data_IF_237619288099
#
_entry.id   IF_237619288099
#
_cell.length_a   1.000
_cell.length_b   1.000
_cell.length_c   1.000
_cell.angle_alpha   90.00
_cell.angle_beta   90.00
_cell.angle_gamma   90.00
#
_symmetry.space_group_name_H-M   'P 1'
#
loop_
_entity.id
_entity.type
_entity.pdbx_description
1 polymer ?
#
# COMPACT_ATOMS: atom_id res chain seq x y z
N UNK A 1 -26.16 70.28 -8.76
CA UNK A 1 -25.25 69.83 -7.31
C UNK A 1 -26.34 68.68 -6.48
N UNK A 2 -25.03 67.24 -6.03
CA UNK A 2 -25.97 66.11 -5.32
C UNK A 2 -25.98 65.44 -6.07
N UNK A 3 -25.29 64.73 -6.73
CA UNK A 3 -24.59 63.06 -7.27
C UNK A 3 -25.23 62.25 -5.63
N UNK A 4 -26.11 60.99 -5.80
CA UNK A 4 -26.01 60.17 -4.63
C UNK A 4 -25.86 58.54 -5.52
N UNK A 5 -24.64 58.12 -5.09
CA UNK A 5 -24.01 56.82 -5.54
C UNK A 5 -25.23 56.00 -5.26
N UNK A 6 -25.37 55.20 -5.78
CA UNK A 6 -25.88 53.82 -5.95
C UNK A 6 -24.20 52.16 -5.38
N UNK A 7 -24.33 51.75 -4.28
CA UNK A 7 -24.23 50.54 -4.24
C UNK A 7 -23.97 49.41 -5.00
N UNK A 8 -23.44 49.27 -6.02
CA UNK A 8 -23.20 48.13 -7.37
C UNK A 8 -22.94 47.24 -5.72
N UNK A 9 -23.59 46.08 -4.77
CA UNK A 9 -23.23 44.89 -4.42
C UNK A 9 -22.69 43.96 -5.47
N UNK A 10 -21.68 43.52 -5.82
CA UNK A 10 -21.04 42.51 -6.04
C UNK A 10 -21.43 41.20 -5.61
N UNK A 11 -22.62 40.58 -5.50
CA UNK A 11 -22.27 39.06 -5.35
C UNK A 11 -21.39 38.17 -5.64
N UNK A 12 -20.66 38.07 -5.08
CA UNK A 12 -19.18 36.95 -4.79
C UNK A 12 -20.06 35.83 -4.36
N UNK A 13 -20.47 34.86 -5.56
CA UNK A 13 -21.06 33.64 -5.75
C UNK A 13 -19.29 32.64 -5.44
N UNK A 14 -19.12 32.95 -4.41
CA UNK A 14 -18.07 31.23 -3.86
C UNK A 14 -19.08 30.35 -3.96
N UNK A 15 -18.39 29.56 -5.42
CA UNK A 15 -18.88 28.34 -5.96
C UNK A 15 -18.10 28.00 -4.72
N UNK A 16 -18.50 26.81 -3.75
CA UNK A 16 -18.14 25.26 -3.41
C UNK A 16 -17.75 24.73 -4.54
N UNK A 17 -16.84 24.23 -4.38
CA UNK A 17 -16.60 23.08 -5.87
C UNK A 17 -16.38 21.97 -4.49
N UNK A 18 -17.98 21.39 -4.91
CA UNK A 18 -18.06 20.15 -3.66
C UNK A 18 -17.02 19.38 -4.72
N UNK A 19 -16.23 18.62 -4.00
CA UNK A 19 -15.12 17.87 -4.37
C UNK A 19 -16.06 16.66 -4.35
N UNK A 20 -16.33 15.88 -5.20
CA UNK A 20 -17.37 14.24 -5.19
C UNK A 20 -16.53 13.65 -3.54
N UNK A 21 -17.21 13.42 -3.03
CA UNK A 21 -16.69 12.77 -1.67
C UNK A 21 -16.89 10.95 -2.17
N UNK A 22 -15.52 10.67 -2.66
CA UNK A 22 -14.98 9.35 -3.25
C UNK A 22 -16.28 8.54 -2.33
N UNK A 23 -16.58 7.19 -2.30
CA UNK A 23 -16.92 6.41 -1.99
C UNK A 23 -15.62 5.84 -1.02
N UNK A 24 -15.80 5.59 0.03
CA UNK A 24 -14.84 4.64 0.59
C UNK A 24 -14.65 3.60 1.17
N UNK A 25 -13.69 2.31 1.20
CA UNK A 25 -14.20 1.14 0.85
C UNK A 25 -14.58 0.58 2.51
N UNK A 26 -15.24 -0.10 2.37
CA UNK A 26 -16.08 -0.34 3.79
C UNK A 26 -14.91 -0.87 4.81
N UNK A 27 -14.30 -0.43 6.10
CA UNK A 27 -13.47 -1.37 7.07
C UNK A 27 -13.61 -2.43 6.74
N UNK A 28 -12.64 -3.35 7.60
CA UNK A 28 -12.66 -5.14 7.31
C UNK A 28 -13.43 -5.19 8.52
N UNK A 29 -15.45 -5.71 8.02
CA UNK A 29 -16.41 -5.78 9.11
C UNK A 29 -16.08 -7.26 10.11
N UNK A 30 -15.09 -7.68 10.19
CA UNK A 30 -14.77 -8.87 10.67
C UNK A 30 -13.87 -8.21 11.79
N UNK A 31 -13.73 -8.33 13.14
CA UNK A 31 -13.27 -8.01 14.29
C UNK A 31 -11.84 -7.20 14.09
N UNK A 32 -12.00 -6.43 15.18
CA UNK A 32 -11.07 -5.22 15.68
C UNK A 32 -10.11 -5.51 14.78
N UNK A 33 -9.26 -4.54 14.05
CA UNK A 33 -7.69 -4.52 13.19
C UNK A 33 -7.07 -4.59 14.42
N UNK A 34 -6.98 -4.25 15.77
CA UNK A 34 -5.95 -4.46 16.66
C UNK A 34 -5.35 -5.36 16.75
N UNK A 35 -4.64 -6.38 15.83
CA UNK A 35 -4.57 -7.68 15.89
C UNK A 35 -5.35 -9.05 16.84
N UNK A 36 -5.01 -10.10 17.35
CA UNK A 36 -6.18 -11.07 17.71
C UNK A 36 -6.92 -12.03 17.15
N UNK A 37 -6.35 -12.76 15.73
CA UNK A 37 -7.03 -13.56 15.23
C UNK A 37 -6.39 -14.92 16.15
N UNK A 38 -7.04 -15.74 17.17
CA UNK A 38 -7.08 -17.13 17.37
C UNK A 38 -7.11 -18.20 16.71
N UNK A 39 -6.36 -18.92 16.77
CA UNK A 39 -6.35 -20.45 16.59
C UNK A 39 -7.23 -20.90 16.16
N UNK A 40 -8.03 -21.64 15.24
CA UNK A 40 -9.08 -22.66 15.00
C UNK A 40 -10.49 -21.71 15.27
N UNK A 41 -10.83 -20.32 15.23
CA UNK A 41 -11.97 -19.60 15.08
C UNK A 41 -11.92 -19.19 13.90
N UNK A 42 -13.54 -19.73 13.03
CA UNK A 42 -13.60 -19.52 11.97
C UNK A 42 -12.75 -20.59 10.73
N UNK A 43 -12.73 -19.93 9.23
CA UNK A 43 -11.92 -20.21 8.64
C UNK A 43 -10.19 -19.65 8.44
N UNK A 44 -10.00 -19.17 9.77
CA UNK A 44 -8.41 -19.35 10.09
C UNK A 44 -7.44 -19.99 9.37
N UNK A 45 -6.25 -19.57 8.66
CA UNK A 45 -5.44 -20.38 8.44
C UNK A 45 -4.11 -19.98 9.72
N UNK A 46 -3.50 -21.15 10.39
CA UNK A 46 -2.67 -20.90 11.10
C UNK A 46 -1.26 -22.00 10.76
N UNK A 47 -0.46 -21.25 10.94
CA UNK A 47 1.11 -21.67 10.87
C UNK A 47 1.71 -21.86 11.89
N UNK A 48 2.73 -22.66 12.28
CA UNK A 48 3.64 -22.51 13.51
C UNK A 48 5.10 -22.96 12.28
N UNK A 49 6.19 -22.29 12.73
CA UNK A 49 7.55 -22.18 12.12
C UNK A 49 8.11 -21.73 13.21
N UNK A 50 9.25 -22.30 12.79
CA UNK A 50 10.46 -22.61 13.70
C UNK A 50 11.86 -21.85 12.81
N UNK A 51 12.57 -21.19 13.43
CA UNK A 51 14.02 -20.22 12.72
C UNK A 51 14.86 -20.81 14.15
N UNK A 52 15.52 -20.88 13.32
CA UNK A 52 16.73 -21.51 14.72
C UNK A 52 18.54 -20.83 14.41
N UNK A 53 18.85 -19.96 14.98
CA UNK A 53 19.92 -19.75 15.47
C UNK A 53 20.88 -20.08 16.28
N UNK A 54 22.48 -20.39 15.88
CA UNK A 54 23.19 -21.02 16.89
C UNK A 54 22.49 -22.56 17.29
N UNK A 55 22.30 -22.72 18.52
CA UNK A 55 21.12 -23.36 19.40
C UNK A 55 20.19 -23.15 20.22
N UNK A 56 19.39 -21.89 19.84
CA UNK A 56 18.70 -21.17 19.83
C UNK A 56 17.60 -21.53 19.16
N UNK A 57 16.39 -21.86 19.56
CA UNK A 57 14.96 -22.00 18.95
C UNK A 57 14.23 -20.76 18.88
N UNK A 58 13.63 -20.11 17.27
CA UNK A 58 12.43 -19.15 17.73
C UNK A 58 11.37 -19.51 16.89
N UNK A 59 9.88 -19.87 17.62
CA UNK A 59 9.30 -19.91 17.17
C UNK A 59 7.73 -18.85 16.69
N UNK A 60 7.73 -18.93 15.48
CA UNK A 60 6.87 -18.08 15.02
C UNK A 60 5.57 -18.80 14.90
N UNK A 61 4.40 -17.97 15.21
CA UNK A 61 3.21 -18.18 14.84
C UNK A 61 2.76 -17.12 13.33
N UNK A 62 2.16 -17.68 12.41
CA UNK A 62 1.23 -16.97 11.62
C UNK A 62 -0.39 -17.40 11.56
N UNK A 63 -1.09 -16.12 11.63
CA UNK A 63 -2.47 -16.34 11.11
C UNK A 63 -2.98 -15.31 9.80
N UNK A 64 -3.42 -16.12 9.06
CA UNK A 64 -4.40 -15.85 7.98
C UNK A 64 -5.98 -16.20 8.08
N UNK A 65 -6.66 -14.94 7.41
CA UNK A 65 -8.44 -14.74 7.64
C UNK A 65 -8.32 -14.12 6.34
N UNK A 66 -9.85 -14.25 5.59
CA UNK A 66 -10.71 -14.26 4.80
C UNK A 66 -11.97 -13.97 4.74
N UNK A 67 -12.79 -12.87 4.98
CA UNK A 67 -14.13 -12.76 4.59
C UNK A 67 -14.69 -11.78 3.41
N UNK A 68 -15.59 -12.18 3.10
CA UNK A 68 -16.33 -11.01 2.09
C UNK A 68 -16.52 -9.90 2.82
N UNK A 69 -16.70 -9.02 2.14
CA UNK A 69 -17.32 -7.42 3.04
C UNK A 69 -18.31 -7.00 2.66
N UNK A 70 -19.24 -8.09 2.28
CA UNK A 70 -20.66 -7.88 2.42
C UNK A 70 -21.09 -7.48 0.78
N UNK A 71 -20.27 -6.49 -0.01
CA UNK A 71 -20.63 -6.48 -1.78
C UNK A 71 -19.95 -7.41 -2.32
N UNK A 72 -20.37 -7.63 -3.74
CA UNK A 72 -20.35 -8.84 -4.76
C UNK A 72 -18.74 -8.25 -4.99
N UNK A 73 -17.93 -9.49 -5.11
CA UNK A 73 -16.51 -9.62 -5.25
C UNK A 73 -15.11 -8.79 -4.66
N UNK A 74 -16.01 -8.31 -3.26
CA UNK A 74 -14.93 -7.57 -2.72
C UNK A 74 -14.59 -8.40 -1.50
N UNK A 75 -12.89 -8.65 -1.07
CA UNK A 75 -12.71 -9.32 0.09
C UNK A 75 -11.89 -8.43 0.98
N UNK A 76 -11.73 -9.13 1.97
CA UNK A 76 -10.59 -8.99 3.54
C UNK A 76 -9.76 -9.70 3.67
N UNK A 77 -9.24 -9.45 3.25
CA UNK A 77 -7.56 -10.34 3.59
C UNK A 77 -6.61 -10.01 4.31
N UNK A 78 -6.60 -10.64 6.06
CA UNK A 78 -6.20 -10.19 7.02
C UNK A 78 -4.75 -11.69 7.33
N UNK A 79 -3.74 -10.85 8.15
CA UNK A 79 -2.95 -11.64 8.05
C UNK A 79 -1.83 -11.27 9.64
N UNK A 80 -1.88 -11.98 9.85
CA UNK A 80 -0.65 -11.85 11.54
C UNK A 80 0.35 -12.74 11.82
N UNK A 81 1.09 -11.76 12.17
CA UNK A 81 2.51 -12.65 13.45
C UNK A 81 2.84 -12.38 14.27
N UNK A 82 2.87 -13.43 14.73
CA UNK A 82 3.13 -13.28 16.58
C UNK A 82 4.54 -13.78 16.80
N UNK A 83 5.59 -13.26 17.35
CA UNK A 83 6.62 -14.31 18.43
C UNK A 83 6.30 -14.72 19.45
N UNK A 84 6.05 -16.45 19.49
CA UNK A 84 5.85 -17.27 20.34
C UNK A 84 6.69 -17.76 21.41
N UNK A 85 8.19 -17.38 20.98
CA UNK A 85 9.27 -17.67 21.81
C UNK A 85 9.42 -16.45 23.33
N UNK A 86 10.78 -16.68 23.66
CA UNK A 86 10.94 -16.15 24.81
C UNK A 86 11.63 -15.26 24.38
N UNK A 87 13.14 -15.39 23.20
CA UNK A 87 13.56 -14.52 22.38
C UNK A 87 13.28 -13.41 21.47
N UNK A 88 13.75 -12.51 21.26
CA UNK A 88 13.34 -11.39 20.24
C UNK A 88 14.08 -11.71 18.91
N UNK A 89 13.39 -11.88 17.87
CA UNK A 89 13.94 -11.83 16.46
C UNK A 89 14.36 -10.69 15.85
N UNK A 90 15.51 -11.13 15.10
CA UNK A 90 16.23 -9.53 14.53
C UNK A 90 15.37 -9.96 12.74
N UNK A 91 15.35 -8.40 12.25
CA UNK A 91 14.73 -8.36 10.89
C UNK A 91 13.44 -10.14 10.34
N UNK A 92 12.70 -9.79 10.88
CA UNK A 92 11.62 -10.68 10.34
C UNK A 92 11.02 -10.22 9.28
N UNK A 93 10.71 -10.70 8.34
CA UNK A 93 10.09 -10.47 7.11
C UNK A 93 9.03 -11.81 6.89
N UNK A 94 8.01 -11.33 6.38
CA UNK A 94 6.87 -11.86 5.81
C UNK A 94 6.81 -11.58 4.10
N UNK A 95 6.56 -12.06 3.66
CA UNK A 95 6.91 -11.49 1.96
C UNK A 95 5.35 -11.60 1.60
N UNK A 96 4.67 -12.08 1.78
CA UNK A 96 2.92 -12.42 1.31
C UNK A 96 2.55 -10.63 1.54
N UNK A 97 2.08 -10.92 2.84
CA UNK A 97 1.52 -9.50 3.58
C UNK A 97 2.94 -8.47 3.59
N UNK A 98 3.93 -8.38 2.80
CA UNK A 98 4.75 -7.26 3.06
C UNK A 98 5.39 -7.14 4.62
N UNK A 99 5.22 -7.53 5.69
CA UNK A 99 5.48 -7.28 6.75
C UNK A 99 6.99 -7.20 6.69
N UNK A 100 7.45 -6.41 7.51
CA UNK A 100 9.31 -6.28 7.98
C UNK A 100 8.90 -5.46 9.40
N UNK A 101 9.94 -6.40 10.40
CA UNK A 101 10.43 -5.64 11.79
C UNK A 101 11.39 -6.27 12.25
N UNK A 102 12.31 -5.00 12.58
CA UNK A 102 13.65 -5.16 12.54
C UNK A 102 14.30 -5.89 14.14
N UNK A 103 13.00 -5.32 15.11
CA UNK A 103 13.67 -6.53 16.74
C UNK A 103 12.18 -6.69 16.63
N UNK A 104 11.31 -8.18 16.50
CA UNK A 104 10.30 -8.89 16.83
C UNK A 104 10.57 -9.41 17.90
N UNK A 105 10.03 -8.80 19.47
CA UNK A 105 9.84 -9.07 20.39
C UNK A 105 8.95 -10.24 20.59
N UNK A 106 8.64 -11.33 21.87
CA UNK A 106 7.82 -11.65 22.07
C UNK A 106 6.06 -11.59 22.57
N UNK A 107 5.30 -12.11 22.36
CA UNK A 107 4.03 -11.70 23.06
C UNK A 107 3.14 -11.27 21.83
N UNK A 108 1.91 -11.44 22.67
CA UNK A 108 0.58 -10.89 21.64
C UNK A 108 0.37 -9.67 21.60
N UNK A 109 1.20 -8.80 22.45
CA UNK A 109 1.10 -7.01 22.57
C UNK A 109 2.33 -6.72 21.53
N UNK A 110 3.17 -7.66 21.13
CA UNK A 110 3.79 -7.17 19.97
C UNK A 110 3.77 -7.56 18.26
N UNK A 111 2.36 -8.47 18.13
CA UNK A 111 1.86 -8.90 17.11
C UNK A 111 2.04 -7.92 15.94
N UNK A 112 2.07 -8.35 14.80
CA UNK A 112 1.93 -7.22 13.66
C UNK A 112 1.18 -7.95 12.81
N UNK A 113 0.06 -7.18 12.82
CA UNK A 113 -1.13 -7.11 11.51
C UNK A 113 -1.53 -6.45 10.47
N UNK A 114 -1.62 -7.12 9.46
CA UNK A 114 -2.27 -6.21 8.33
C UNK A 114 -3.73 -6.93 7.23
N UNK A 115 -4.51 -6.07 7.65
CA UNK A 115 -5.75 -5.94 6.73
C UNK A 115 -5.67 -5.40 5.50
N UNK A 116 -6.21 -6.10 4.02
CA UNK A 116 -6.16 -5.59 2.97
C UNK A 116 -7.39 -5.47 2.35
N UNK A 117 -8.05 -4.71 1.83
CA UNK A 117 -9.27 -4.83 0.89
C UNK A 117 -9.05 -4.94 -0.85
N UNK A 118 -9.47 -6.04 -1.39
CA UNK A 118 -9.17 -6.57 -2.69
C UNK A 118 -10.82 -6.80 -3.30
N UNK A 119 -10.75 -6.31 -5.01
CA UNK A 119 -11.45 -6.56 -5.51
C UNK A 119 -11.45 -7.68 -5.76
N UNK A 120 -11.68 -9.21 -6.10
CA UNK A 120 -11.55 -10.26 -6.99
C UNK A 120 -12.69 -11.12 -7.66
N UNK A 121 -12.64 -11.43 -8.81
CA UNK A 121 -14.07 -12.42 -9.32
C UNK A 121 -13.83 -14.02 -8.88
N UNK A 122 -12.62 -13.58 -8.29
CA UNK A 122 -12.39 -15.42 -7.79
C UNK A 122 -12.08 -15.04 -6.22
N UNK A 123 -12.78 -16.66 -5.63
CA UNK A 123 -12.25 -17.04 -3.99
C UNK A 123 -11.08 -16.69 -3.70
N UNK A 124 -10.54 -16.33 -2.87
CA UNK A 124 -9.65 -16.49 -1.62
C UNK A 124 -9.06 -17.78 -2.04
N UNK A 125 -7.40 -18.59 -2.09
CA UNK A 125 -7.39 -20.03 -1.94
C UNK A 125 -6.33 -19.85 -0.98
N UNK A 126 -6.13 -20.78 -0.23
CA UNK A 126 -4.80 -20.95 0.61
C UNK A 126 -3.85 -21.51 -0.38
N UNK A 127 -2.74 -20.58 -0.14
CA UNK A 127 -1.34 -21.07 -1.08
C UNK A 127 0.05 -20.89 -0.24
N UNK A 128 0.68 -21.00 -0.60
CA UNK A 128 2.06 -20.69 -0.01
C UNK A 128 3.07 -19.84 0.01
N UNK A 129 3.37 -19.41 1.20
CA UNK A 129 4.52 -17.88 1.84
C UNK A 129 5.24 -18.48 2.46
N UNK A 130 6.47 -17.45 1.95
CA UNK A 130 7.90 -17.43 2.78
C UNK A 130 7.94 -16.27 3.91
N UNK A 131 8.11 -16.71 4.97
CA UNK A 131 9.25 -16.16 6.20
C UNK A 131 10.47 -16.34 5.80
N UNK A 132 10.88 -15.32 6.51
CA UNK A 132 12.60 -15.01 6.85
C UNK A 132 12.82 -14.42 7.89
N UNK A 133 13.71 -14.75 8.73
CA UNK A 133 14.23 -14.16 9.80
C UNK A 133 15.99 -14.09 10.01
N UNK A 134 16.31 -13.29 10.79
CA UNK A 134 17.91 -13.52 10.36
C UNK A 134 18.13 -13.24 9.39
N UNK A 135 20.00 -13.37 8.97
CA UNK A 135 20.06 -12.27 7.42
C UNK A 135 20.09 -13.62 6.61
N UNK A 136 19.36 -14.66 6.86
CA UNK A 136 19.22 -15.68 5.79
C UNK A 136 17.81 -17.19 5.87
N UNK A 137 17.72 -17.12 6.69
CA UNK A 137 17.19 -18.13 7.57
C UNK A 137 15.36 -17.61 6.90
N UNK A 138 15.15 -18.81 5.77
CA UNK A 138 13.67 -19.23 5.04
C UNK A 138 12.66 -20.34 6.15
N UNK A 139 11.59 -20.02 5.92
CA UNK A 139 10.68 -20.69 6.32
C UNK A 139 9.48 -20.92 5.56
N UNK A 140 8.68 -22.09 5.03
CA UNK A 140 7.49 -21.81 4.57
C UNK A 140 6.53 -22.09 4.80
N UNK A 141 5.51 -21.18 4.99
CA UNK A 141 4.12 -21.14 5.66
C UNK A 141 2.95 -20.96 4.67
N UNK A 142 1.66 -21.08 4.96
CA UNK A 142 0.50 -21.06 4.23
C UNK A 142 -0.45 -19.72 4.80
N UNK A 143 -0.86 -19.20 3.93
CA UNK A 143 -2.14 -18.41 3.74
C UNK A 143 -2.82 -17.99 2.85
N UNK A 144 -4.21 -17.43 3.27
CA UNK A 144 -5.01 -17.21 1.96
C UNK A 144 -4.25 -15.95 1.39
N UNK A 145 -4.91 -16.12 0.13
CA UNK A 145 -5.03 -15.25 -1.10
C UNK A 145 -5.50 -15.12 -2.27
N UNK A 146 -5.46 -13.89 -2.81
CA UNK A 146 -6.02 -14.29 -4.59
C UNK A 146 -4.61 -13.98 -5.14
N UNK A 147 -5.14 -14.81 -6.04
CA UNK A 147 -3.97 -15.05 -7.07
C UNK A 147 -3.81 -13.69 -8.23
N UNK A 148 -4.78 -13.14 -8.78
CA UNK A 148 -4.96 -12.16 -9.53
C UNK A 148 -5.42 -10.86 -8.72
N UNK A 149 -4.79 -9.92 -8.58
CA UNK A 149 -5.73 -8.62 -9.05
C UNK A 149 -6.05 -8.24 -10.28
N UNK A 150 -6.74 -8.85 -10.98
CA UNK A 150 -6.99 -8.74 -12.26
C UNK A 150 -8.65 -8.96 -12.45
N UNK A 151 -9.65 -7.53 -12.63
CA UNK A 151 -10.44 -7.60 -12.65
C UNK A 151 -11.10 -7.43 -14.26
N UNK A 152 -10.86 -8.98 -14.52
CA UNK A 152 -11.82 -9.57 -15.58
C UNK A 152 -12.90 -9.46 -15.45
N UNK A 153 -13.99 -8.59 -14.90
CA UNK A 153 -15.59 -8.35 -14.39
C UNK A 153 -16.19 -8.86 -15.86
N UNK A 154 -16.67 -9.69 -16.01
CA UNK A 154 -17.95 -9.72 -16.86
C UNK A 154 -18.80 -8.87 -16.76
N UNK A 155 -18.55 -7.59 -17.72
CA UNK A 155 -20.38 -6.45 -17.72
C UNK A 155 -20.48 -5.95 -16.56
N UNK A 156 -20.52 -6.25 -15.22
CA UNK A 156 -21.24 -6.17 -14.36
C UNK A 156 -20.66 -4.81 -13.34
N UNK A 157 -19.22 -4.72 -13.32
CA UNK A 157 -19.23 -4.00 -12.24
C UNK A 157 -19.05 -2.75 -12.59
N UNK A 158 -18.86 -1.53 -11.95
CA UNK A 158 -19.07 -0.09 -11.94
C UNK A 158 -17.19 0.11 -11.78
N UNK A 159 -16.89 -0.56 -11.48
CA UNK A 159 -15.06 -0.46 -11.80
C UNK A 159 -14.58 -0.74 -12.58
N UNK A 160 -13.10 -0.29 -13.00
CA UNK A 160 -12.51 -0.34 -14.30
C UNK A 160 -11.20 -1.43 -13.71
N UNK A 161 -11.15 -1.86 -14.77
CA UNK A 161 -10.20 -3.32 -14.59
C UNK A 161 -8.23 -3.11 -14.47
N UNK A 162 -7.95 -3.23 -13.21
CA UNK A 162 -6.43 -3.58 -13.58
C UNK A 162 -6.21 -5.12 -14.24
N UNK A 163 -5.45 -4.85 -15.43
CA UNK A 163 -4.71 -6.18 -16.22
C UNK A 163 -3.31 -6.12 -15.78
N UNK A 164 -2.83 -7.30 -15.80
CA UNK A 164 -1.10 -7.72 -16.03
C UNK A 164 -0.41 -7.52 -17.49
N UNK A 165 0.02 -6.63 -17.14
CA UNK A 165 1.07 -6.27 -18.92
C UNK A 165 2.40 -7.04 -19.04
N UNK A 166 2.68 -7.26 -19.85
CA UNK A 166 4.30 -7.82 -20.16
C UNK A 166 5.19 -6.47 -20.17
N UNK A 167 6.00 -6.49 -19.13
CA UNK A 167 6.56 -4.89 -18.69
C UNK A 167 7.28 -4.54 -20.60
N UNK A 168 8.13 -5.80 -20.90
CA UNK A 168 8.76 -5.12 -22.12
C UNK A 168 7.87 -4.55 -23.24
N UNK A 169 6.56 -4.53 -23.25
CA UNK A 169 5.41 -4.29 -24.13
C UNK A 169 5.46 -2.72 -23.57
N UNK A 170 5.36 -2.44 -22.47
CA UNK A 170 4.85 -1.03 -22.07
C UNK A 170 5.80 0.08 -21.55
N UNK A 171 7.21 -0.95 -21.02
CA UNK A 171 8.44 -0.05 -20.61
C UNK A 171 9.29 -0.32 -21.45
N UNK A 172 9.82 1.53 -22.46
CA UNK A 172 11.05 1.12 -23.05
C UNK A 172 12.15 0.83 -22.57
N UNK A 173 13.19 -0.21 -23.58
CA UNK A 173 14.52 -0.18 -23.09
C UNK A 173 14.97 0.40 -21.96
N UNK A 174 15.11 2.11 -22.27
CA UNK A 174 15.97 2.78 -21.65
C UNK A 174 15.32 2.67 -20.29
N UNK A 175 14.21 3.06 -19.97
CA UNK A 175 13.60 2.89 -18.66
C UNK A 175 13.70 1.19 -17.96
N UNK A 176 13.65 0.54 -18.87
CA UNK A 176 14.04 -0.90 -17.69
C UNK A 176 15.77 -0.73 -17.49
N UNK A 177 16.40 -0.15 -18.16
CA UNK A 177 17.38 0.10 -17.88
C UNK A 177 17.84 1.31 -16.92
N UNK A 178 17.05 2.22 -16.78
CA UNK A 178 16.91 3.10 -15.11
C UNK A 178 16.56 2.58 -14.10
N UNK A 179 15.68 1.51 -13.86
CA UNK A 179 15.01 0.81 -12.93
C UNK A 179 16.23 -0.16 -12.72
N UNK A 180 16.90 -0.60 -13.46
CA UNK A 180 17.80 -1.83 -12.78
C UNK A 180 18.94 -1.47 -12.16
N UNK A 181 19.68 0.07 -12.61
CA UNK A 181 20.57 0.51 -12.40
C UNK A 181 20.12 1.32 -10.87
N UNK A 182 19.22 1.58 -10.55
CA UNK A 182 18.27 2.01 -9.82
C UNK A 182 18.17 0.79 -8.77
N UNK A 183 18.87 -0.70 -8.90
CA UNK A 183 18.14 -1.48 -8.35
C UNK A 183 16.55 -1.86 -8.11
N UNK A 184 15.76 -1.77 -8.73
CA UNK A 184 14.38 -1.87 -8.84
C UNK A 184 14.19 -3.19 -9.57
N UNK A 185 13.75 -4.13 -9.07
CA UNK A 185 14.09 -5.43 -9.34
C UNK A 185 12.38 -5.53 -9.83
N UNK A 186 11.74 -5.48 -11.43
CA UNK A 186 10.14 -5.67 -11.44
C UNK A 186 9.91 -7.30 -11.99
N UNK A 187 9.33 -7.72 -10.40
CA UNK A 187 8.98 -8.83 -10.35
C UNK A 187 7.67 -9.54 -10.89
N UNK A 188 7.72 -10.02 -12.34
CA UNK A 188 6.31 -10.62 -12.96
C UNK A 188 5.62 -9.03 -13.80
N UNK A 189 4.60 -9.52 -14.22
CA UNK A 189 4.07 -8.54 -15.02
C UNK A 189 3.68 -7.20 -14.50
N UNK A 190 3.35 -6.38 -14.91
CA UNK A 190 2.95 -4.81 -14.15
C UNK A 190 1.26 -4.81 -13.65
N UNK A 191 1.16 -4.54 -13.58
CA UNK A 191 -0.65 -3.88 -13.13
C UNK A 191 -1.19 -3.08 -13.00
N UNK A 192 -2.10 -2.64 -14.45
CA UNK A 192 -1.80 -1.55 -15.31
C UNK A 192 -3.13 -1.66 -14.89
N UNK A 193 -4.17 -0.28 -14.80
CA UNK A 193 -5.32 0.48 -15.27
C UNK A 193 -5.32 1.34 -16.63
N UNK A 194 -5.98 0.91 -17.53
CA UNK A 194 -6.03 1.66 -18.25
C UNK A 194 -7.57 2.89 -18.25
N UNK A 195 -6.75 3.69 -18.05
CA UNK A 195 -8.03 4.72 -17.98
C UNK A 195 -9.27 5.20 -18.83
N UNK A 196 -9.03 4.77 -19.98
CA UNK A 196 -9.92 5.26 -20.80
C UNK A 196 -11.28 4.16 -21.06
N UNK A 197 -11.45 3.33 -20.04
CA UNK A 197 -12.45 3.01 -19.39
C UNK A 197 -13.41 3.42 -18.62
N UNK A 198 -14.79 4.02 -19.56
CA UNK A 198 -16.01 4.95 -18.26
C UNK A 198 -16.23 4.02 -17.10
N UNK A 199 -15.03 3.50 -16.33
CA UNK A 199 -15.68 2.93 -14.83
C UNK A 199 -14.19 3.85 -14.38
N UNK A 200 -14.74 3.95 -12.63
CA UNK A 200 -14.01 4.43 -11.67
C UNK A 200 -12.75 3.33 -11.13
N UNK A 201 -11.77 3.48 -11.34
CA UNK A 201 -10.67 2.87 -10.35
C UNK A 201 -11.52 2.37 -8.71
N UNK A 202 -10.92 0.60 -8.72
CA UNK A 202 -11.83 0.64 -7.28
C UNK A 202 -10.43 1.23 -6.20
N UNK A 203 -10.85 1.91 -5.19
CA UNK A 203 -10.50 2.51 -4.15
C UNK A 203 -9.77 1.32 -3.72
N UNK A 204 -8.34 1.61 -3.33
CA UNK A 204 -7.58 0.53 -1.84
C UNK A 204 -7.39 1.20 -0.74
N UNK A 205 -7.77 0.10 -0.17
CA UNK A 205 -7.46 0.45 1.50
C UNK A 205 -6.56 -0.87 2.03
N UNK A 206 -5.69 -0.52 2.84
CA UNK A 206 -5.00 -0.99 3.77
C UNK A 206 -4.54 -0.45 5.48
N UNK A 207 -5.07 -1.45 6.23
CA UNK A 207 -4.63 -1.26 7.80
C UNK A 207 -3.86 -1.88 8.16
N UNK A 208 -2.74 -1.45 8.57
CA UNK A 208 -1.36 -2.33 9.65
C UNK A 208 -1.65 -1.77 10.93
N UNK A 209 -0.86 -2.76 12.34
CA UNK A 209 -1.53 -2.70 13.30
C UNK A 209 0.18 -3.18 13.79
N UNK A 210 0.76 -2.15 14.50
CA UNK A 210 1.67 -2.83 15.54
C UNK A 210 2.32 -2.33 16.56
N UNK A 211 2.76 -2.05 17.48
CA UNK A 211 2.81 -2.01 18.96
C UNK A 211 2.33 -0.57 19.45
N UNK A 212 1.64 -0.08 19.76
CA UNK A 212 1.01 1.39 20.17
C UNK A 212 0.46 1.89 18.56
N UNK A 213 0.45 1.24 17.31
CA UNK A 213 -0.07 2.12 16.60
C UNK A 213 -0.75 1.71 15.19
N UNK A 214 -1.57 2.44 14.88
CA UNK A 214 -2.40 1.85 13.47
C UNK A 214 -2.13 3.06 12.52
N UNK A 215 -1.77 2.22 11.64
CA UNK A 215 -1.47 3.28 10.04
C UNK A 215 -2.72 2.58 9.09
N UNK A 216 -3.01 3.37 8.58
CA UNK A 216 -4.46 3.21 7.45
C UNK A 216 -3.83 3.65 6.08
N UNK A 217 -4.06 3.11 5.30
CA UNK A 217 -3.58 3.47 4.14
C UNK A 217 -4.58 3.76 2.84
N UNK A 218 -5.10 4.86 2.37
CA UNK A 218 -6.30 4.39 1.10
C UNK A 218 -5.68 5.32 -0.16
N UNK A 219 -5.78 4.42 -1.32
CA UNK A 219 -5.30 5.24 -2.45
C UNK A 219 -6.75 4.78 -3.54
N UNK A 220 -6.56 6.32 -4.48
CA UNK A 220 -7.49 5.79 -5.30
C UNK A 220 -6.84 6.63 -6.26
N UNK A 221 -7.78 6.84 -7.51
CA UNK A 221 -7.45 7.51 -8.67
C UNK A 221 -8.72 8.16 -9.48
N UNK A 222 -8.44 9.87 -9.68
CA UNK A 222 -10.17 10.34 -10.21
C UNK A 222 -9.37 10.67 -11.40
N UNK A 223 -10.30 10.21 -12.51
CA UNK A 223 -10.60 10.82 -13.63
C UNK A 223 -11.89 11.92 -13.77
N UNK A 224 -11.19 13.26 -14.44
CA UNK A 224 -12.23 13.92 -14.83
C UNK A 224 -11.59 14.16 -16.32
N UNK A 225 -12.20 14.15 -17.48
CA UNK A 225 -11.86 14.39 -18.33
C UNK A 225 -9.94 14.10 -19.21
N UNK A 226 -9.26 14.82 -19.40
CA UNK A 226 -8.20 14.25 -19.58
C UNK A 226 -7.09 14.11 -18.60
N UNK A 227 -7.66 14.60 -17.36
CA UNK A 227 -6.78 15.08 -16.38
C UNK A 227 -6.92 13.47 -15.05
N UNK A 228 -5.71 13.07 -15.05
CA UNK A 228 -5.97 12.06 -13.75
C UNK A 228 -5.46 12.23 -12.28
N UNK A 229 -6.08 12.12 -11.81
CA UNK A 229 -5.85 12.65 -9.57
C UNK A 229 -5.31 11.75 -9.48
N UNK A 230 -4.24 11.34 -8.89
CA UNK A 230 -3.40 10.04 -8.30
C UNK A 230 -4.17 10.36 -6.31
N UNK A 231 -3.96 9.59 -5.73
CA UNK A 231 -4.48 10.16 -4.50
C UNK A 231 -4.17 9.13 -3.14
N UNK A 232 -3.51 9.61 -2.21
CA UNK A 232 -3.57 8.96 -1.21
C UNK A 232 -3.67 9.68 -0.10
N UNK A 233 -4.06 8.60 0.79
CA UNK A 233 -4.72 9.49 2.35
C UNK A 233 -4.00 8.30 3.63
N UNK A 234 -3.03 8.67 4.12
CA UNK A 234 -2.09 8.15 5.07
C UNK A 234 -2.14 8.79 6.21
N UNK A 235 -2.64 7.90 7.23
CA UNK A 235 -3.30 8.49 8.90
C UNK A 235 -2.63 7.36 9.63
N UNK A 236 -2.04 8.38 11.24
CA UNK A 236 -1.16 6.95 11.86
C UNK A 236 -1.96 7.52 12.99
N UNK A 237 -2.44 6.59 14.04
CA UNK A 237 -2.93 6.94 15.40
C UNK A 237 -2.61 5.85 16.14
N UNK A 238 -3.32 6.41 17.36
CA UNK A 238 -2.06 4.96 18.74
C UNK A 238 -1.76 6.26 19.37
N UNK A 239 -1.05 5.25 20.78
CA UNK A 239 -0.35 5.80 22.27
C UNK A 239 1.04 6.17 21.25
N UNK A 240 1.39 5.16 20.58
CA UNK A 240 3.00 5.20 20.19
C UNK A 240 3.07 5.95 18.81
N UNK A 241 2.07 6.42 18.04
CA UNK A 241 1.97 7.36 16.95
C UNK A 241 2.25 8.76 17.22
N UNK A 242 2.06 8.92 18.08
CA UNK A 242 2.71 10.74 18.38
C UNK A 242 4.65 10.58 18.29
N UNK A 243 4.57 10.16 18.90
CA UNK A 243 6.26 9.61 19.35
C UNK A 243 6.65 9.47 17.72
N UNK A 244 6.27 8.95 17.19
CA UNK A 244 6.97 7.92 16.23
C UNK A 244 7.42 8.72 14.84
N UNK A 245 8.44 8.54 13.95
CA UNK A 245 8.49 9.08 12.63
C UNK A 245 8.25 8.07 11.59
N UNK A 246 7.66 8.39 10.51
CA UNK A 246 7.04 7.76 9.51
C UNK A 246 7.76 8.23 7.77
N UNK A 247 8.20 7.53 7.24
CA UNK A 247 8.93 7.58 6.32
C UNK A 247 8.27 7.15 5.16
N UNK A 248 7.64 8.06 3.92
CA UNK A 248 6.85 7.34 2.23
C UNK A 248 7.77 8.18 1.46
N UNK A 249 8.87 8.03 1.10
CA UNK A 249 9.43 8.59 0.09
C UNK A 249 8.61 8.71 -1.15
N UNK A 250 8.34 7.62 -1.61
CA UNK A 250 7.39 7.17 -2.80
C UNK A 250 5.87 8.18 -2.66
N UNK A 251 5.27 8.43 -1.76
CA UNK A 251 4.31 9.41 -1.74
C UNK A 251 5.18 10.66 -1.63
N UNK A 252 5.44 10.88 -0.89
CA UNK A 252 6.33 12.39 -1.01
C UNK A 252 6.51 12.82 -2.38
N UNK A 253 7.16 12.00 -3.19
CA UNK A 253 7.88 12.04 -4.30
C UNK A 253 6.51 12.39 -5.29
N UNK A 254 5.32 12.43 -5.12
CA UNK A 254 4.31 12.66 -6.07
C UNK A 254 4.19 14.13 -5.64
N UNK A 255 4.65 14.97 -5.15
CA UNK A 255 4.31 16.33 -5.50
C UNK A 255 5.20 17.10 -5.85
N UNK A 256 6.51 16.51 -6.68
CA UNK A 256 7.20 16.67 -6.99
C UNK A 256 6.84 16.45 -9.39
N UNK A 257 6.12 15.33 -9.57
CA UNK A 257 5.66 14.79 -10.54
C UNK A 257 5.01 15.78 -11.49
N UNK A 258 5.87 16.18 -12.37
CA UNK A 258 5.04 16.78 -13.74
C UNK A 258 4.41 16.08 -15.10
N UNK A 259 5.10 14.80 -15.16
CA UNK A 259 4.78 13.90 -15.93
C UNK A 259 5.68 12.33 -15.53
N UNK A 260 4.91 11.41 -16.62
CA UNK A 260 5.45 9.89 -16.38
C UNK A 260 5.62 9.77 -17.65
N UNK A 261 5.07 10.13 -18.95
CA UNK A 261 5.58 9.22 -20.08
C UNK A 261 6.77 8.89 -20.55
N UNK A 262 7.93 9.58 -20.07
CA UNK A 262 9.11 9.39 -20.90
C UNK A 262 10.24 8.89 -19.72
N UNK A 263 11.62 8.40 -20.11
CA UNK A 263 12.47 8.04 -19.33
C UNK A 263 13.26 8.96 -18.35
N UNK A 264 13.24 10.36 -18.84
CA UNK A 264 14.03 11.40 -18.14
C UNK A 264 12.96 11.16 -16.54
N UNK A 265 11.80 11.36 -17.05
CA UNK A 265 10.54 11.47 -15.47
C UNK A 265 10.60 10.26 -14.62
N UNK A 266 10.95 8.91 -15.14
CA UNK A 266 11.39 7.91 -13.89
C UNK A 266 12.64 8.24 -13.85
N UNK A 267 14.11 8.83 -13.75
CA UNK A 267 15.25 8.99 -13.41
C UNK A 267 15.10 10.40 -12.51
N UNK A 268 14.06 11.20 -12.64
CA UNK A 268 13.95 12.26 -11.43
C UNK A 268 12.89 11.86 -10.28
N UNK A 269 12.16 11.10 -10.97
CA UNK A 269 11.10 10.15 -9.73
C UNK A 269 12.27 9.55 -8.63
N UNK A 270 13.01 8.93 -9.09
CA UNK A 270 13.82 7.59 -8.79
C UNK A 270 15.00 8.42 -7.83
N UNK A 271 15.42 9.72 -8.27
CA UNK A 271 16.37 10.27 -7.84
C UNK A 271 15.80 11.46 -6.85
N UNK A 272 14.76 11.73 -6.64
CA UNK A 272 13.58 12.27 -5.84
C UNK A 272 13.64 11.46 -4.87
N UNK A 273 13.07 10.15 -4.60
CA UNK A 273 12.52 9.15 -3.81
C UNK A 273 13.84 8.70 -2.92
N UNK A 274 15.38 8.85 -3.74
CA UNK A 274 16.02 8.84 -2.87
C UNK A 274 16.42 9.42 -2.14
N UNK A 275 16.33 11.18 -2.28
CA UNK A 275 16.63 12.20 -1.31
C UNK A 275 15.65 12.04 -0.33
N UNK A 276 14.15 11.93 -0.24
CA UNK A 276 13.75 11.69 0.43
C UNK A 276 13.59 10.74 1.35
N UNK A 277 14.47 9.63 0.68
CA UNK A 277 14.41 8.50 1.50
C UNK A 277 14.94 8.74 3.03
N UNK A 278 14.93 9.76 3.58
CA UNK A 278 15.98 10.25 4.81
C UNK A 278 15.27 10.80 5.11
N UNK A 279 14.34 11.71 4.86
CA UNK A 279 13.06 12.54 5.50
C UNK A 279 11.72 12.21 6.37
N UNK A 280 11.92 11.91 7.65
CA UNK A 280 10.93 11.14 8.44
C UNK A 280 10.31 12.48 9.02
N UNK A 281 8.73 12.16 8.83
CA UNK A 281 8.11 12.97 9.56
C UNK A 281 7.82 12.64 10.91
N UNK A 282 7.68 13.37 11.58
CA UNK A 282 7.31 13.07 13.28
C UNK A 282 6.15 14.10 13.58
N UNK A 283 5.33 13.05 14.30
CA UNK A 283 4.32 13.85 14.98
C UNK A 283 3.11 13.52 14.01
N UNK A 284 3.25 12.86 13.43
CA UNK A 284 2.29 12.65 11.94
C UNK A 284 1.43 11.85 12.37
N UNK A 285 0.09 12.49 12.37
CA UNK A 285 -1.33 12.11 12.60
C UNK A 285 -2.27 11.60 11.35
N UNK A 286 -2.21 12.57 9.93
CA UNK A 286 -2.67 12.34 9.05
C UNK A 286 -2.06 13.27 7.46
N UNK A 287 -2.56 12.65 6.38
CA UNK A 287 -1.96 13.56 5.37
C UNK A 287 -2.31 13.13 3.93
N UNK A 288 -2.80 13.75 3.14
CA UNK A 288 -3.03 13.71 1.60
C UNK A 288 -1.84 13.72 0.80
N UNK A 289 -1.81 12.69 0.14
CA UNK A 289 -0.35 13.05 -1.06
C UNK A 289 -1.01 12.92 -2.23
N UNK A 290 -1.13 13.55 -3.31
CA UNK A 290 -1.83 13.92 -4.35
C UNK A 290 -1.41 14.47 -5.56
N UNK A 291 -1.04 14.17 -6.88
CA UNK A 291 -0.70 14.45 -8.48
C UNK A 291 -1.49 14.43 -9.31
N UNK A 292 -1.64 15.57 -9.83
CA UNK A 292 -2.89 15.51 -10.85
C UNK A 292 -2.09 15.60 -12.29
N UNK A 293 -1.99 14.76 -13.28
CA UNK A 293 -1.41 14.52 -14.45
C UNK A 293 -2.58 14.74 -15.45
N UNK A 294 -2.24 15.02 -17.28
CA UNK A 294 -2.93 14.99 -18.04
C UNK A 294 -2.77 13.63 -18.35
N UNK A 295 -3.63 12.91 -19.23
CA UNK A 295 -3.23 11.42 -19.96
C UNK A 295 -2.33 11.62 -20.47
N UNK A 296 -2.14 12.66 -21.40
CA UNK A 296 -0.98 12.23 -22.40
C UNK A 296 0.57 12.51 -21.82
N UNK A 297 0.71 13.11 -20.37
CA UNK A 297 1.65 13.04 -19.49
C UNK A 297 1.96 11.04 -19.21
N UNK A 298 1.23 10.48 -19.28
CA UNK A 298 1.08 8.98 -18.77
C UNK A 298 1.53 8.28 -19.78
N UNK A 299 2.52 7.51 -19.46
CA UNK A 299 3.14 6.54 -20.34
C UNK A 299 1.88 5.41 -20.68
N UNK A 300 1.27 5.77 -22.13
CA UNK A 300 0.47 5.16 -22.92
C UNK A 300 -0.77 5.54 -22.16
N UNK A 301 -1.20 6.54 -21.19
CA UNK A 301 -2.42 6.65 -20.56
C UNK A 301 -2.49 5.83 -19.25
N UNK A 302 -1.75 5.18 -18.88
CA UNK A 302 -1.41 3.97 -17.96
C UNK A 302 -1.55 4.69 -16.49
N UNK A 303 -2.40 4.12 -15.66
CA UNK A 303 -1.89 4.24 -14.28
C UNK A 303 -1.52 2.67 -14.07
N UNK A 304 -0.47 3.16 -13.24
CA UNK A 304 -0.26 1.63 -12.28
C UNK A 304 -0.10 1.48 -10.46
N UNK A 305 -0.19 0.15 -10.54
CA UNK A 305 -1.27 -0.54 -9.37
C UNK A 305 0.67 -0.69 -8.84
N UNK A 306 0.95 -0.39 -8.07
CA UNK A 306 2.53 -0.94 -7.38
C UNK A 306 2.28 -1.09 -6.15
N UNK A 307 3.68 -1.69 -5.94
CA UNK A 307 3.88 -1.92 -4.40
C UNK A 307 4.90 -1.10 -3.90
N UNK A 308 4.91 -0.16 -2.62
CA UNK A 308 5.80 0.73 -2.39
C UNK A 308 6.46 0.40 -0.47
N UNK A 309 7.18 1.04 -0.44
CA UNK A 309 6.92 0.98 1.37
C UNK A 309 7.06 2.07 2.09
N UNK A 310 6.19 1.91 3.01
CA UNK A 310 6.47 2.85 4.45
C UNK A 310 6.68 2.51 5.93
N UNK A 311 7.47 2.81 6.09
CA UNK A 311 8.29 2.52 7.70
C UNK A 311 7.81 3.34 8.44
N UNK A 312 7.52 2.81 9.51
CA UNK A 312 7.14 3.65 11.18
C UNK A 312 8.21 3.41 11.67
N UNK A 313 9.36 4.29 12.80
CA UNK A 313 9.76 4.31 13.97
C UNK A 313 9.52 4.39 15.30
N UNK A 314 8.85 3.77 16.19
CA UNK A 314 8.10 3.81 17.31
C UNK A 314 8.90 3.05 18.19
N UNK A 315 9.07 3.49 19.42
CA UNK A 315 8.71 2.59 20.47
C UNK A 315 10.55 1.74 20.32
N UNK A 316 11.70 2.28 19.78
CA UNK A 316 12.76 1.90 19.61
C UNK A 316 13.14 0.90 18.52
N UNK A 317 12.31 0.82 18.26
CA UNK A 317 12.14 -0.04 16.59
C UNK A 317 11.77 0.12 15.42
N UNK A 318 12.10 -0.29 14.38
CA UNK A 318 11.73 -0.09 12.79
C UNK A 318 10.76 -0.94 12.43
N UNK A 319 9.60 -0.75 11.80
CA UNK A 319 8.33 -1.23 11.17
C UNK A 319 8.30 -0.77 10.11
N UNK A 320 7.91 -1.66 9.04
CA UNK A 320 8.33 -1.25 7.30
C UNK A 320 7.25 -2.36 6.87
N UNK A 321 6.51 -1.74 5.67
CA UNK A 321 5.27 -2.18 5.25
C UNK A 321 5.00 -2.09 3.80
N UNK A 322 5.18 -2.92 2.71
CA UNK A 322 5.02 -3.07 1.70
C UNK A 322 3.58 -2.86 1.10
N UNK A 323 3.06 -1.64 1.04
CA UNK A 323 1.37 -1.25 0.47
C UNK A 323 1.46 -0.90 -0.90
N UNK A 324 -0.15 -1.42 -1.32
CA UNK A 324 -0.09 -1.14 -2.42
C UNK A 324 -0.68 0.51 -3.10
N UNK A 325 -0.44 1.02 -3.74
CA UNK A 325 -1.00 2.35 -4.33
C UNK A 325 -0.96 2.07 -5.55
N UNK A 326 -2.25 3.27 -6.33
CA UNK A 326 -2.17 3.87 -7.78
C UNK A 326 -0.92 4.90 -7.81
N UNK A 327 -0.05 4.83 -8.94
CA UNK A 327 1.09 5.86 -8.99
C UNK A 327 0.83 6.17 -10.31
N UNK A 328 1.99 6.88 -10.77
CA UNK A 328 2.11 7.00 -12.51
C UNK A 328 3.13 6.64 -12.64
N UNK A 329 3.93 5.78 -12.12
CA UNK A 329 5.24 5.35 -12.46
C UNK A 329 5.46 3.64 -12.07
N UNK A 330 5.32 2.53 -12.79
CA UNK A 330 5.95 1.51 -12.74
C UNK A 330 7.12 1.07 -12.33
N UNK A 331 6.97 1.21 -11.29
CA UNK A 331 8.23 1.34 -9.82
C UNK A 331 7.50 0.46 -8.65
N UNK A 332 7.95 -0.92 -8.85
CA UNK A 332 7.93 -1.78 -7.26
C UNK A 332 9.30 -2.07 -6.51
N UNK A 333 9.05 -1.29 -5.30
CA UNK A 333 9.78 -1.62 -4.22
C UNK A 333 9.25 -2.74 -3.11
N UNK A 334 10.33 -3.62 -3.32
CA UNK A 334 10.56 -4.85 -1.90
C UNK A 334 11.30 -4.11 -0.89
N UNK A 335 10.78 -4.65 -0.12
CA UNK A 335 11.23 -4.67 1.55
C UNK A 335 12.55 -4.69 1.67
N UNK A 336 13.39 -5.22 1.18
CA UNK A 336 14.85 -5.07 0.87
C UNK A 336 15.19 -3.60 0.40
N UNK A 337 14.41 -2.33 0.74
CA UNK A 337 14.37 -1.05 0.67
C UNK A 337 13.99 -0.72 2.28
N UNK A 338 13.79 -1.62 2.75
CA UNK A 338 13.36 -1.20 4.65
C UNK A 338 14.97 -1.73 4.84
N UNK A 339 15.54 -0.52 6.31
CA UNK A 339 16.59 -1.29 6.97
C UNK A 339 17.92 -0.55 6.29
N UNK A 340 17.76 0.57 5.18
CA UNK A 340 19.10 1.05 4.62
C UNK A 340 18.92 2.40 5.08
#
# INVERSE_FOLDING_TARGET
MRMRCLPVSLLLLMGCVATPAMAQPVACLTKTDDGGLKDGVGDVKTAKKEFYESSKVFPVKTFSDQAPTGKTAEFCLRYEIENIGQDHIQNLYWGLPGIYVKDFRPGAADRQSRSQQILSTSDPKVQPTVLNAFTNNRAQSEAWRVDTQTAQATTTTQFAEVVPVDRNRLLSPEVQNILARNSVVQQGPLLVLNVGQDKQPYPLRETLSGPGFNLVVNSAVVTDGNSVRFQADVSLSGEGARNSTIFMPSLLALAWIKSAGQPQYYRDYLATIQDLQKEGITGFSERRFSATLDRRNLLEGSVFLVDHVITVKANDNEYCYRVRSYMPFAVDFGLERCGR
#
